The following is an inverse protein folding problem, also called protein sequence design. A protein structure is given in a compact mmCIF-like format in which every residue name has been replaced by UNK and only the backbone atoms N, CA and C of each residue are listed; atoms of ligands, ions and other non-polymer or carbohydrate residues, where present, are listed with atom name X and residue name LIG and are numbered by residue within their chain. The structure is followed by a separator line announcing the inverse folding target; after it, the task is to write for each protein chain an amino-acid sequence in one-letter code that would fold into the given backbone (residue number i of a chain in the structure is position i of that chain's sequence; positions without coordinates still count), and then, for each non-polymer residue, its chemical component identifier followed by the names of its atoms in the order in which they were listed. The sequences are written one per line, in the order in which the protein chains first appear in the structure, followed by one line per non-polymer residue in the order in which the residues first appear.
data_IF_088200484346
#
_entry.id   IF_088200484346
#
_cell.length_a   1.000
_cell.length_b   1.000
_cell.length_c   1.000
_cell.angle_alpha   90.00
_cell.angle_beta   90.00
_cell.angle_gamma   90.00
#
_symmetry.space_group_name_H-M   'P 1'
#
loop_
_entity.id
_entity.type
_entity.pdbx_description
1 polymer ?
#
# COMPACT_ATOMS: atom_id res chain seq x y z
N UNK A 1 12.79 -18.38 48.78
CA UNK A 1 11.85 -18.20 48.76
C UNK A 1 11.42 -16.44 48.41
N UNK A 2 12.57 -15.80 48.59
CA UNK A 2 12.38 -14.09 48.52
C UNK A 2 12.67 -13.97 46.76
N UNK A 3 13.06 -14.81 45.53
CA UNK A 3 13.33 -15.26 44.46
C UNK A 3 11.74 -15.38 44.09
N UNK A 4 11.13 -15.72 44.26
CA UNK A 4 9.25 -16.71 44.06
C UNK A 4 8.58 -15.00 44.03
N UNK A 5 8.54 -14.21 45.23
CA UNK A 5 7.97 -13.16 45.61
C UNK A 5 8.62 -12.01 45.10
N UNK A 6 9.64 -11.71 44.71
CA UNK A 6 9.88 -10.96 43.92
C UNK A 6 9.56 -10.80 42.39
N UNK A 7 9.60 -12.16 41.82
CA UNK A 7 9.32 -12.42 40.92
C UNK A 7 7.90 -12.24 40.38
N UNK A 8 6.95 -12.89 41.42
CA UNK A 8 5.51 -12.18 41.59
C UNK A 8 5.24 -10.94 41.55
N UNK A 9 5.95 -10.01 42.51
CA UNK A 9 5.96 -8.56 42.16
C UNK A 9 6.17 -7.95 41.41
N UNK A 10 7.63 -8.58 40.14
CA UNK A 10 7.67 -8.12 38.74
C UNK A 10 6.61 -7.81 37.86
N UNK A 11 5.87 -9.13 37.93
CA UNK A 11 5.13 -9.54 37.03
C UNK A 11 3.90 -8.96 37.18
N UNK A 12 3.44 -8.85 38.36
CA UNK A 12 2.26 -7.82 38.70
C UNK A 12 2.43 -6.48 38.05
N UNK A 13 3.96 -5.83 38.46
CA UNK A 13 4.18 -4.36 37.82
C UNK A 13 3.67 -4.12 36.36
N UNK A 14 4.71 -5.33 35.62
CA UNK A 14 4.44 -5.18 34.30
C UNK A 14 2.80 -5.57 33.89
N UNK A 15 2.45 -6.24 34.31
CA UNK A 15 1.04 -6.45 33.79
C UNK A 15 0.26 -5.23 34.08
N UNK A 16 0.62 -4.25 35.25
CA UNK A 16 -0.61 -3.04 35.71
C UNK A 16 -0.12 -2.09 34.63
N UNK A 17 1.43 -1.89 34.53
CA UNK A 17 2.31 -0.58 33.80
C UNK A 17 2.49 -0.89 32.43
N UNK A 18 2.53 -1.95 31.77
CA UNK A 18 2.25 -2.28 30.35
C UNK A 18 1.56 -1.53 29.68
N UNK A 19 0.22 -1.93 30.16
CA UNK A 19 -1.10 -1.45 29.44
C UNK A 19 -1.18 -0.48 29.19
N UNK A 20 -0.34 0.29 29.50
CA UNK A 20 -0.48 1.83 30.18
C UNK A 20 0.52 2.86 29.72
N UNK A 21 1.46 2.54 29.53
CA UNK A 21 3.00 2.94 29.24
C UNK A 21 2.88 2.64 27.37
N UNK A 22 2.97 1.50 26.75
CA UNK A 22 2.72 1.34 25.69
C UNK A 22 1.88 2.16 24.95
N UNK A 23 2.67 2.63 24.11
CA UNK A 23 1.60 3.83 22.83
C UNK A 23 0.42 2.75 22.14
N UNK A 24 -0.55 2.48 22.41
CA UNK A 24 -1.69 1.92 21.96
C UNK A 24 -1.06 1.87 20.65
N UNK A 25 -0.78 0.43 19.82
CA UNK A 25 0.16 0.28 18.50
C UNK A 25 -0.84 0.11 17.81
N UNK A 26 -2.14 1.37 17.59
CA UNK A 26 -2.25 1.78 16.48
C UNK A 26 -1.19 2.72 15.88
N UNK A 27 -1.05 2.08 14.61
CA UNK A 27 -0.23 2.78 13.58
C UNK A 27 -0.77 4.07 13.29
N UNK A 28 0.20 5.06 13.44
CA UNK A 28 0.25 6.84 13.51
C UNK A 28 0.64 6.50 12.19
N UNK A 29 -0.37 6.07 11.13
CA UNK A 29 -0.38 6.65 9.71
C UNK A 29 -0.51 7.96 9.66
N UNK A 30 1.14 8.52 9.14
CA UNK A 30 1.05 10.02 8.39
C UNK A 30 0.14 10.46 7.72
N UNK A 31 -0.86 11.25 8.41
CA UNK A 31 -2.08 11.41 7.56
C UNK A 31 -1.20 12.76 6.52
N UNK A 32 0.12 13.41 6.67
CA UNK A 32 0.75 14.05 5.74
C UNK A 32 0.76 13.37 4.38
N UNK A 33 1.40 11.92 3.91
CA UNK A 33 1.42 11.22 3.24
C UNK A 33 0.18 10.94 2.34
N UNK A 34 -0.84 11.44 3.01
CA UNK A 34 -2.28 11.69 1.97
C UNK A 34 -2.67 12.86 1.61
N UNK A 35 -1.99 13.68 1.79
CA UNK A 35 -2.01 15.34 1.34
C UNK A 35 -1.10 14.97 -0.17
N UNK A 36 -0.38 14.28 -0.65
CA UNK A 36 0.80 13.76 -2.15
C UNK A 36 -0.55 13.25 -3.24
N UNK A 37 -1.65 12.72 -2.54
CA UNK A 37 -2.58 11.87 -2.93
C UNK A 37 -3.77 13.16 -3.53
N UNK A 38 -4.32 14.19 -3.06
CA UNK A 38 -5.08 14.97 -3.19
C UNK A 38 -5.46 15.88 -4.21
N UNK A 39 -4.39 15.24 -5.79
CA UNK A 39 -4.29 14.96 -7.05
C UNK A 39 -4.56 13.70 -7.72
N UNK A 40 -5.44 12.80 -7.46
CA UNK A 40 -5.68 11.78 -7.96
C UNK A 40 -5.54 11.83 -9.73
N UNK A 41 -4.39 11.95 -10.01
CA UNK A 41 -4.17 12.57 -11.49
C UNK A 41 -4.79 11.03 -12.46
N UNK A 42 -6.00 11.57 -13.37
CA UNK A 42 -6.60 10.83 -14.32
C UNK A 42 -5.52 10.81 -15.65
N UNK A 43 -4.80 9.81 -16.30
CA UNK A 43 -3.92 9.80 -16.93
C UNK A 43 -4.60 9.05 -18.35
N UNK A 44 -3.79 8.98 -19.23
CA UNK A 44 -4.12 8.15 -20.38
C UNK A 44 -3.00 7.60 -21.29
N UNK A 45 -2.91 6.01 -21.65
CA UNK A 45 -1.88 5.70 -21.42
C UNK A 45 -2.02 5.78 -23.31
N UNK A 46 -0.26 6.83 -23.53
CA UNK A 46 -0.25 6.91 -24.84
C UNK A 46 0.16 5.31 -25.71
N UNK A 47 0.36 4.63 -24.97
CA UNK A 47 0.80 3.59 -25.54
C UNK A 47 0.69 2.32 -24.85
N UNK A 48 1.04 1.21 -25.36
CA UNK A 48 0.73 -0.22 -24.35
C UNK A 48 1.54 -0.78 -23.18
N UNK A 49 0.84 -0.85 -21.87
CA UNK A 49 1.70 -1.03 -21.22
C UNK A 49 1.32 -2.27 -20.48
N UNK A 50 2.06 -3.01 -19.46
CA UNK A 50 2.03 -3.96 -18.83
C UNK A 50 1.38 -3.50 -17.23
N UNK A 51 0.45 -3.85 -16.63
CA UNK A 51 0.17 -4.11 -15.08
C UNK A 51 0.65 -5.49 -14.54
N UNK A 52 1.64 -5.29 -13.42
CA UNK A 52 2.43 -5.95 -12.85
C UNK A 52 1.67 -6.09 -10.93
N UNK A 53 1.93 -6.88 -10.46
CA UNK A 53 1.49 -7.13 -9.26
C UNK A 53 2.27 -6.58 -8.05
N UNK A 54 3.53 -6.18 -8.11
CA UNK A 54 4.60 -5.66 -7.10
C UNK A 54 5.71 -4.94 -8.26
N UNK A 55 5.90 -3.76 -7.35
CA UNK A 55 6.44 -3.06 -8.52
C UNK A 55 8.41 -3.38 -8.37
N UNK A 56 8.86 -4.62 -9.06
CA UNK A 56 9.83 -5.24 -9.69
C UNK A 56 9.42 -5.58 -11.24
N UNK A 57 10.72 -5.84 -11.74
CA UNK A 57 11.10 -6.08 -13.27
C UNK A 57 10.90 -7.70 -13.09
N UNK A 58 10.99 -8.48 -12.02
CA UNK A 58 10.18 -9.67 -11.98
C UNK A 58 8.84 -10.56 -11.67
N UNK A 59 8.15 -9.13 -11.46
CA UNK A 59 6.54 -9.65 -11.13
C UNK A 59 5.45 -9.79 -12.00
N UNK A 60 4.84 -10.47 -11.79
CA UNK A 60 3.65 -11.25 -12.36
C UNK A 60 2.70 -10.37 -13.17
N UNK A 61 2.58 -10.51 -14.44
CA UNK A 61 2.39 -9.95 -15.36
C UNK A 61 0.81 -10.44 -14.98
N UNK A 62 -0.15 -9.33 -14.76
CA UNK A 62 -1.43 -9.18 -14.39
C UNK A 62 -2.59 -8.93 -15.83
N UNK A 63 -2.51 -8.09 -16.40
CA UNK A 63 -2.71 -7.51 -17.92
C UNK A 63 -1.69 -6.49 -18.82
N UNK A 64 -2.30 -6.60 -19.58
CA UNK A 64 -1.76 -5.61 -21.03
C UNK A 64 -2.75 -4.79 -20.90
N UNK A 65 -2.29 -3.11 -20.86
CA UNK A 65 -3.76 -2.10 -21.22
C UNK A 65 -3.48 -2.10 -22.80
N UNK A 66 -3.98 -1.38 -23.34
CA UNK A 66 -4.44 -0.79 -24.49
C UNK A 66 -3.77 1.02 -24.44
N UNK A 67 -3.45 1.62 -25.40
CA UNK A 67 -3.33 2.97 -25.47
C UNK A 67 -4.46 3.27 -26.10
N UNK A 68 -4.67 4.37 -24.93
CA UNK A 68 -6.11 4.94 -24.88
C UNK A 68 -6.72 4.82 -23.44
N UNK A 69 -6.32 3.69 -23.03
CA UNK A 69 -6.94 3.37 -21.84
C UNK A 69 -6.65 4.13 -20.55
N UNK A 70 -7.68 4.71 -19.81
CA UNK A 70 -7.82 5.79 -18.57
C UNK A 70 -7.49 5.02 -17.26
N UNK A 71 -6.25 5.56 -16.74
CA UNK A 71 -6.07 5.47 -15.24
C UNK A 71 -5.84 6.53 -14.52
N UNK A 72 -6.17 6.31 -13.09
CA UNK A 72 -6.08 7.13 -12.26
C UNK A 72 -4.68 6.57 -11.35
N UNK A 73 -3.72 7.65 -11.41
CA UNK A 73 -2.20 7.48 -10.38
C UNK A 73 -2.87 7.26 -8.59
N UNK A 74 -2.31 5.66 -8.30
CA UNK A 74 -2.70 6.26 -6.75
C UNK A 74 -1.44 6.08 -5.63
N UNK A 75 -0.44 5.91 -6.61
CA UNK A 75 0.94 5.87 -5.84
C UNK A 75 2.18 5.76 -6.51
N UNK A 76 3.21 6.91 -6.41
CA UNK A 76 4.33 6.56 -7.02
C UNK A 76 5.79 5.68 -6.12
N UNK A 77 6.62 5.08 -6.69
CA UNK A 77 7.40 4.55 -5.92
C UNK A 77 8.99 4.10 -6.86
N UNK A 78 9.97 5.06 -6.78
CA UNK A 78 11.06 5.21 -6.97
C UNK A 78 11.91 4.21 -6.52
N UNK A 79 12.57 3.54 -6.88
CA UNK A 79 13.38 2.63 -6.43
C UNK A 79 15.13 3.49 -6.84
N UNK A 80 14.91 3.93 -8.01
CA UNK A 80 16.38 4.46 -8.26
C UNK A 80 15.81 5.46 -9.96
N UNK A 81 16.79 6.42 -10.29
CA UNK A 81 16.25 7.17 -11.46
C UNK A 81 16.00 6.51 -12.66
N UNK A 82 16.11 5.32 -13.15
CA UNK A 82 15.47 4.62 -13.77
C UNK A 82 14.40 3.75 -13.76
N UNK A 83 14.39 3.34 -12.40
CA UNK A 83 13.50 2.68 -11.79
C UNK A 83 12.64 2.63 -11.32
N UNK A 84 11.23 3.40 -11.73
CA UNK A 84 9.85 4.46 -11.30
C UNK A 84 8.87 3.91 -11.23
N UNK A 85 7.92 3.40 -10.57
CA UNK A 85 6.58 2.07 -10.96
C UNK A 85 5.96 3.42 -9.99
N UNK A 86 4.64 3.36 -11.02
CA UNK A 86 3.23 3.87 -10.25
C UNK A 86 2.72 2.59 -10.03
N UNK A 87 1.41 2.77 -8.54
CA UNK A 87 0.72 2.05 -8.57
C UNK A 87 -0.69 3.12 -9.20
N UNK A 88 -1.68 2.33 -9.83
CA UNK A 88 -2.44 2.93 -10.79
C UNK A 88 -3.97 1.61 -10.78
N UNK A 89 -5.03 2.63 -10.83
CA UNK A 89 -6.43 2.12 -10.96
C UNK A 89 -6.55 2.18 -12.54
N UNK A 90 -7.20 1.10 -12.87
CA UNK A 90 -8.46 1.22 -14.27
C UNK A 90 -9.71 1.78 -13.48
N UNK A 91 -10.20 2.80 -14.93
CA UNK A 91 -11.67 3.06 -14.70
C UNK A 91 -12.03 1.66 -14.94
N UNK A 92 -12.97 1.86 -14.23
CA UNK A 92 -14.11 0.74 -13.82
C UNK A 92 -15.31 1.39 -13.33
N UNK A 93 -16.82 0.63 -14.42
CA UNK A 93 -17.83 0.94 -13.82
C UNK A 93 -18.40 -0.56 -13.13
N UNK A 94 -18.85 0.07 -11.64
CA UNK A 94 -18.80 -1.04 -10.69
C UNK A 94 -20.12 -1.68 -11.18
N UNK A 95 -21.19 -1.18 -12.15
CA UNK A 95 -22.73 -2.07 -12.73
C UNK A 95 -22.52 -3.30 -13.59
N UNK A 96 -21.77 -2.87 -14.68
CA UNK A 96 -21.05 -3.73 -15.87
C UNK A 96 -19.81 -4.32 -15.66
N UNK A 97 -19.18 -3.84 -15.02
CA UNK A 97 -17.85 -4.86 -14.62
C UNK A 97 -17.69 -6.09 -13.53
N UNK A 98 -17.32 -7.28 -14.24
CA UNK A 98 -16.97 -8.41 -12.81
C UNK A 98 -16.64 -8.04 -11.96
N UNK A 99 -17.31 -8.63 -10.94
CA UNK A 99 -16.76 -8.10 -9.35
C UNK A 99 -15.50 -8.82 -9.00
N UNK A 100 -14.93 -9.68 -9.49
CA UNK A 100 -13.00 -10.21 -9.96
C UNK A 100 -11.90 -9.66 -10.89
N UNK A 101 -12.99 -8.66 -11.67
CA UNK A 101 -12.12 -7.67 -12.46
C UNK A 101 -10.92 -6.99 -11.63
N UNK A 102 -9.09 -7.50 -12.23
CA UNK A 102 -8.15 -6.77 -11.47
C UNK A 102 -8.46 -5.15 -11.92
N UNK A 103 -8.62 -4.70 -11.27
CA UNK A 103 -8.19 -3.23 -11.55
C UNK A 103 -7.42 -2.40 -10.77
N UNK A 104 -6.24 -3.00 -10.08
CA UNK A 104 -5.40 -2.55 -9.74
C UNK A 104 -3.87 -3.09 -9.74
N UNK A 105 -2.97 -2.30 -9.93
CA UNK A 105 -1.87 -2.95 -10.19
C UNK A 105 -0.60 -1.69 -10.32
N UNK A 106 0.58 -2.13 -10.75
CA UNK A 106 1.88 -1.55 -10.63
C UNK A 106 1.89 -1.06 -12.35
N UNK A 107 2.64 -0.55 -12.87
CA UNK A 107 3.12 -0.09 -14.22
C UNK A 107 4.14 0.86 -13.94
N UNK A 108 5.11 -0.29 -14.70
CA UNK A 108 7.27 0.58 -14.87
C UNK A 108 7.29 1.67 -15.93
N UNK A 109 7.54 2.74 -15.48
CA UNK A 109 7.15 3.82 -16.08
C UNK A 109 8.48 4.42 -17.07
#
# INVERSE_FOLDING_TARGET
MINNLLKNICLIIFALIGPITLPAGGIQKNLNQDNLLNSTKEIILNSKASLYSFPKIDAKKLMVLDSGTSITILRNWKVNEKEIWLRVELASNKILDDPNKILKGWIKM
#
